data_IF_001471047841
#
_entry.id   IF_001471047841
#
_cell.length_a   1.000
_cell.length_b   1.000
_cell.length_c   1.000
_cell.angle_alpha   90.00
_cell.angle_beta   90.00
_cell.angle_gamma   90.00
#
_symmetry.space_group_name_H-M   'P 1'
#
loop_
_entity.id
_entity.type
_entity.pdbx_description
1 polymer ?
#
# COMPACT_ATOMS: atom_id res chain seq x y z
N UNK A 1 -13.91 -25.77 -2.87
CA UNK A 1 -12.49 -25.07 -2.40
C UNK A 1 -11.55 -25.70 -1.31
N UNK A 2 -12.22 -26.28 -0.70
CA UNK A 2 -11.12 -26.67 0.46
C UNK A 2 -10.08 -27.44 0.31
N UNK A 3 -10.14 -28.35 -0.83
CA UNK A 3 -9.37 -29.28 -1.10
C UNK A 3 -8.00 -28.34 -2.03
N UNK A 4 -8.51 -26.88 -2.78
CA UNK A 4 -7.26 -26.35 -3.61
C UNK A 4 -7.07 -25.50 -2.59
N UNK A 5 -7.12 -25.02 -1.26
CA UNK A 5 -6.53 -24.27 -0.36
C UNK A 5 -5.57 -25.20 0.68
N UNK A 6 -5.31 -25.86 0.16
CA UNK A 6 -4.62 -27.04 1.06
C UNK A 6 -3.42 -27.33 0.10
N UNK A 7 -3.43 -27.19 -1.20
CA UNK A 7 -2.99 -27.80 -2.40
C UNK A 7 -2.38 -25.95 -2.27
N UNK A 8 -0.36 -26.41 -2.63
CA UNK A 8 0.31 -25.26 -2.98
C UNK A 8 0.22 -25.04 -4.46
N UNK A 9 -0.39 -25.42 -5.26
CA UNK A 9 -0.57 -25.72 -6.74
C UNK A 9 -1.82 -26.13 -7.01
N UNK A 10 -2.80 -25.72 -8.45
CA UNK A 10 -3.69 -26.58 -8.91
C UNK A 10 -3.78 -26.55 -10.46
N UNK A 11 -3.56 -27.36 -10.80
CA UNK A 11 -3.59 -26.95 -12.58
C UNK A 11 -4.82 -27.70 -13.06
N UNK A 12 -5.17 -26.41 -13.78
CA UNK A 12 -6.53 -26.74 -14.74
C UNK A 12 -6.76 -27.28 -16.13
N UNK A 13 -6.92 -28.24 -17.00
CA UNK A 13 -6.19 -28.87 -18.14
C UNK A 13 -7.55 -28.87 -18.89
N UNK A 14 -7.34 -28.36 -20.16
CA UNK A 14 -8.83 -28.09 -21.18
C UNK A 14 -9.91 -27.47 -20.68
N UNK A 15 -9.68 -25.88 -20.59
CA UNK A 15 -10.93 -25.35 -19.62
C UNK A 15 -11.32 -24.34 -21.00
N UNK A 16 -12.68 -24.32 -21.02
CA UNK A 16 -13.13 -23.17 -21.92
C UNK A 16 -12.89 -21.76 -21.68
N UNK A 17 -12.66 -20.71 -22.42
CA UNK A 17 -12.47 -19.54 -22.30
C UNK A 17 -13.57 -18.93 -20.78
N UNK A 18 -14.64 -19.29 -21.05
CA UNK A 18 -15.99 -19.14 -19.82
C UNK A 18 -15.47 -19.88 -18.20
N UNK A 19 -15.23 -20.95 -18.58
CA UNK A 19 -14.69 -21.63 -17.09
C UNK A 19 -13.76 -21.04 -16.80
N UNK A 20 -12.70 -20.68 -17.70
CA UNK A 20 -11.39 -19.62 -16.88
C UNK A 20 -11.72 -18.99 -15.97
N UNK A 21 -12.75 -18.13 -16.57
CA UNK A 21 -13.19 -16.78 -15.83
C UNK A 21 -14.16 -17.69 -14.16
N UNK A 22 -15.04 -18.43 -14.72
CA UNK A 22 -15.68 -19.17 -13.43
C UNK A 22 -14.67 -19.69 -12.58
N UNK A 23 -13.34 -20.14 -12.99
CA UNK A 23 -12.58 -20.35 -11.52
C UNK A 23 -12.08 -19.10 -11.24
N UNK A 24 -11.93 -17.79 -11.33
CA UNK A 24 -10.98 -17.06 -10.65
C UNK A 24 -12.49 -16.33 -9.94
N UNK A 25 -13.25 -16.53 -10.54
CA UNK A 25 -14.65 -16.19 -9.26
C UNK A 25 -15.34 -16.99 -8.44
N UNK A 26 -15.24 -18.22 -8.65
CA UNK A 26 -15.08 -19.02 -7.34
C UNK A 26 -13.87 -19.50 -6.26
N UNK A 27 -12.79 -18.61 -6.54
CA UNK A 27 -11.53 -18.40 -5.47
C UNK A 27 -12.22 -16.75 -5.28
N UNK A 28 -12.41 -15.98 -6.23
CA UNK A 28 -12.78 -14.49 -5.32
C UNK A 28 -13.72 -14.89 -4.13
N UNK A 29 -14.79 -15.04 -4.69
CA UNK A 29 -16.11 -15.77 -3.47
C UNK A 29 -15.76 -16.56 -2.15
N UNK A 30 -14.58 -17.20 -2.31
CA UNK A 30 -14.31 -18.41 -1.20
C UNK A 30 -13.15 -18.00 -0.64
N UNK A 31 -12.47 -16.97 -1.15
CA UNK A 31 -11.08 -16.51 -0.55
C UNK A 31 -11.13 -15.20 -0.47
N UNK A 32 -10.52 -14.37 0.77
CA UNK A 32 -10.32 -13.00 0.83
C UNK A 32 -9.28 -12.45 0.45
N UNK A 33 -8.29 -13.46 -0.59
CA UNK A 33 -7.16 -12.98 -1.43
C UNK A 33 -7.21 -12.27 -2.51
N UNK A 34 -6.20 -11.03 -3.04
CA UNK A 34 -6.20 -10.52 -3.75
C UNK A 34 -6.10 -11.49 -5.06
N UNK A 35 -6.72 -11.52 -5.91
CA UNK A 35 -6.63 -12.56 -7.32
C UNK A 35 -6.07 -11.85 -8.44
N UNK A 36 -5.14 -12.42 -8.89
CA UNK A 36 -4.47 -11.92 -10.09
C UNK A 36 -4.24 -12.90 -11.25
N UNK A 37 -4.66 -12.42 -12.73
CA UNK A 37 -5.04 -13.28 -13.95
C UNK A 37 -3.79 -12.70 -14.88
N UNK A 38 -3.50 -13.32 -15.73
CA UNK A 38 -2.47 -13.29 -16.68
C UNK A 38 -2.56 -14.13 -18.04
N UNK A 39 -2.84 -13.50 -19.34
CA UNK A 39 -3.21 -14.40 -20.30
C UNK A 39 -2.45 -13.65 -21.37
N UNK A 40 -2.13 -14.30 -22.48
CA UNK A 40 -1.73 -13.55 -23.57
C UNK A 40 -2.95 -13.34 -24.93
N UNK A 41 -3.88 -14.09 -24.92
CA UNK A 41 -4.84 -14.26 -25.97
C UNK A 41 -6.11 -13.85 -25.84
N UNK A 42 -7.00 -14.08 -26.91
CA UNK A 42 -8.44 -13.56 -26.42
C UNK A 42 -8.98 -14.35 -26.05
N UNK A 43 -8.74 -15.67 -25.42
CA UNK A 43 -9.36 -16.86 -24.29
C UNK A 43 -9.24 -16.31 -23.15
N UNK A 44 -8.55 -15.71 -22.78
CA UNK A 44 -7.98 -15.09 -21.39
C UNK A 44 -8.72 -13.52 -20.81
N UNK A 45 -9.24 -12.94 -22.02
CA UNK A 45 -9.81 -11.57 -21.89
C UNK A 45 -10.89 -11.72 -20.52
N UNK A 46 -12.00 -12.39 -20.31
CA UNK A 46 -12.56 -12.72 -19.94
C UNK A 46 -12.04 -13.37 -18.31
N UNK A 47 -11.07 -14.39 -17.93
CA UNK A 47 -10.17 -14.44 -16.86
C UNK A 47 -9.48 -13.10 -16.64
N UNK A 48 -9.01 -12.47 -17.23
CA UNK A 48 -8.30 -11.13 -17.07
C UNK A 48 -8.70 -10.26 -16.17
N UNK A 49 -10.17 -10.12 -17.06
CA UNK A 49 -11.52 -8.81 -16.56
C UNK A 49 -12.18 -9.46 -15.04
N UNK A 50 -11.86 -10.51 -15.02
CA UNK A 50 -12.36 -11.07 -13.36
C UNK A 50 -11.86 -10.78 -12.14
N UNK A 51 -10.33 -11.38 -12.80
CA UNK A 51 -9.41 -11.38 -11.48
C UNK A 51 -9.64 -9.57 -10.65
N UNK A 52 -8.93 -9.25 -9.62
CA UNK A 52 -8.72 -8.21 -8.91
C UNK A 52 -7.61 -7.12 -9.77
N UNK A 53 -6.50 -7.85 -10.52
CA UNK A 53 -5.38 -7.33 -11.24
C UNK A 53 -5.70 -8.37 -12.45
N UNK A 54 -5.71 -7.63 -13.64
CA UNK A 54 -5.54 -8.29 -14.59
C UNK A 54 -3.85 -7.71 -15.76
N UNK A 55 -3.23 -8.60 -16.25
CA UNK A 55 -2.10 -8.77 -16.59
C UNK A 55 -1.81 -9.67 -18.30
N UNK A 56 -1.54 -8.48 -19.03
CA UNK A 56 -1.64 -8.71 -20.40
C UNK A 56 -0.56 -8.99 -20.87
N UNK A 57 -0.28 -10.13 -21.53
CA UNK A 57 1.28 -10.53 -22.03
C UNK A 57 0.87 -10.35 -23.35
N UNK A 58 2.12 -9.09 -24.19
CA UNK A 58 2.08 -9.22 -25.54
C UNK A 58 2.60 -10.02 -26.38
N UNK A 59 1.53 -11.07 -26.54
CA UNK A 59 1.53 -12.02 -27.39
C UNK A 59 1.48 -11.94 -29.43
N UNK A 60 2.36 -12.99 -29.79
CA UNK A 60 1.79 -12.90 -31.51
C UNK A 60 0.45 -13.35 -31.83
N UNK A 61 -0.19 -14.14 -30.34
CA UNK A 61 -2.05 -14.16 -30.89
C UNK A 61 -2.74 -13.37 -30.56
N UNK A 62 -2.32 -12.09 -30.88
CA UNK A 62 -3.15 -10.48 -30.95
C UNK A 62 -2.75 -10.04 -29.49
N UNK A 63 -3.33 -8.74 -29.62
CA UNK A 63 -2.89 -7.61 -28.10
C UNK A 63 -4.55 -7.60 -27.89
N UNK A 64 -5.48 -8.54 -27.69
CA UNK A 64 -6.62 -7.98 -27.23
C UNK A 64 -6.56 -8.78 -25.99
N UNK A 65 -5.73 -9.10 -25.03
CA UNK A 65 -5.39 -9.62 -23.67
C UNK A 65 -4.87 -8.39 -23.43
N UNK A 66 -4.00 -7.85 -24.02
CA UNK A 66 -3.27 -6.36 -23.53
C UNK A 66 -3.96 -5.62 -23.15
N UNK A 67 -4.41 -5.46 -24.31
CA UNK A 67 -6.21 -3.83 -24.42
C UNK A 67 -6.98 -4.04 -23.46
N UNK A 68 -7.03 -5.22 -22.74
CA UNK A 68 -8.38 -5.30 -22.16
C UNK A 68 -7.92 -6.03 -20.45
N UNK A 69 -6.39 -5.53 -20.48
CA UNK A 69 -5.55 -6.09 -19.08
C UNK A 69 -5.25 -4.37 -18.18
N UNK A 70 -4.87 -4.58 -17.09
CA UNK A 70 -4.85 -3.70 -16.07
C UNK A 70 -3.49 -3.13 -16.46
N UNK A 71 -3.22 -4.45 -16.70
CA UNK A 71 -1.43 -3.71 -16.77
C UNK A 71 -0.57 -4.50 -17.87
N UNK A 72 0.29 -4.40 -18.94
CA UNK A 72 0.71 -4.68 -20.18
C UNK A 72 1.96 -5.24 -20.00
N UNK A 73 2.50 -6.00 -20.63
CA UNK A 73 3.60 -6.55 -20.03
C UNK A 73 4.37 -7.42 -21.34
N UNK A 74 5.82 -7.33 -21.60
CA UNK A 74 6.30 -8.04 -23.30
C UNK A 74 6.70 -9.10 -23.03
N UNK A 75 7.26 -9.71 -21.81
CA UNK A 75 7.26 -10.55 -21.29
C UNK A 75 7.04 -11.14 -20.07
N UNK A 76 7.10 -12.49 -19.74
CA UNK A 76 6.49 -12.97 -18.34
C UNK A 76 7.30 -12.69 -16.52
N UNK A 77 8.53 -12.69 -17.59
CA UNK A 77 10.16 -11.90 -16.68
C UNK A 77 10.29 -10.71 -15.96
N UNK A 78 9.28 -10.38 -16.53
CA UNK A 78 9.04 -8.29 -15.74
C UNK A 78 7.59 -8.79 -14.55
N UNK A 79 6.64 -9.39 -15.13
CA UNK A 79 5.74 -9.71 -13.40
C UNK A 79 6.60 -9.73 -12.55
N UNK A 80 7.47 -10.39 -12.68
CA UNK A 80 8.75 -10.61 -10.97
C UNK A 80 9.09 -8.96 -10.38
N UNK A 81 9.10 -8.03 -11.18
CA UNK A 81 9.46 -6.58 -11.40
C UNK A 81 8.16 -5.55 -10.99
N UNK A 82 7.40 -6.46 -11.62
CA UNK A 82 6.35 -5.24 -11.77
C UNK A 82 5.68 -5.49 -10.30
N UNK A 83 5.04 -6.88 -9.42
CA UNK A 83 4.82 -7.46 -8.24
C UNK A 83 5.68 -6.48 -6.92
N UNK A 84 6.82 -7.39 -7.16
CA UNK A 84 7.97 -6.81 -5.99
C UNK A 84 8.59 -5.51 -5.98
N UNK A 85 8.30 -4.84 -6.83
CA UNK A 85 9.08 -3.46 -6.45
C UNK A 85 8.16 -2.23 -6.82
N UNK A 86 7.31 -2.46 -8.40
CA UNK A 86 5.93 -1.27 -7.93
C UNK A 86 4.99 -1.62 -7.28
N UNK A 87 4.29 -2.94 -6.78
CA UNK A 87 3.31 -3.60 -6.01
C UNK A 87 3.44 -2.89 -4.61
N UNK A 88 4.89 -3.37 -3.79
CA UNK A 88 4.92 -3.16 -2.90
C UNK A 88 5.28 -1.38 -2.23
N UNK A 89 6.25 -0.85 -3.25
CA UNK A 89 6.46 0.40 -2.80
C UNK A 89 4.73 1.68 -3.20
N UNK A 90 4.09 0.70 -4.17
CA UNK A 90 2.72 1.25 -4.37
C UNK A 90 1.74 1.16 -3.10
N UNK A 91 1.76 0.19 -2.27
CA UNK A 91 1.10 -0.16 -1.42
C UNK A 91 1.40 0.21 -0.26
N UNK A 92 2.98 0.54 0.16
CA UNK A 92 3.47 1.66 1.26
C UNK A 92 2.71 3.08 1.13
N UNK A 93 3.15 3.20 -0.55
CA UNK A 93 2.92 5.08 -0.66
C UNK A 93 1.69 5.24 -0.10
N UNK A 94 0.52 4.07 -0.76
CA UNK A 94 -0.69 4.58 -0.99
C UNK A 94 -1.74 4.47 1.00
N UNK A 95 -1.02 3.64 1.09
CA UNK A 95 -1.56 3.41 2.80
C UNK A 95 -1.18 4.34 3.35
N UNK A 96 0.57 4.57 2.87
CA UNK A 96 0.86 6.37 4.02
C UNK A 96 0.00 7.76 3.59
N UNK A 97 0.03 7.53 2.61
CA UNK A 97 -1.03 8.92 1.71
C UNK A 97 -2.74 8.89 2.56
N UNK A 98 -3.27 7.27 2.49
CA UNK A 98 -4.77 7.21 3.13
C UNK A 98 -4.57 7.69 4.66
N UNK A 99 -3.66 7.41 5.52
CA UNK A 99 -3.78 7.12 7.07
C UNK A 99 -3.14 9.44 7.58
N UNK A 100 -2.74 9.56 6.68
CA UNK A 100 -2.46 10.92 6.53
C UNK A 100 -3.56 11.75 6.29
N UNK A 101 -4.13 11.48 5.20
CA UNK A 101 -4.99 12.05 4.62
C UNK A 101 -6.59 11.98 5.24
N UNK A 102 -6.68 10.84 6.17
CA UNK A 102 -7.77 10.90 7.28
C UNK A 102 -7.42 11.71 8.43
N UNK A 103 -6.15 11.91 8.71
CA UNK A 103 -6.03 12.29 10.15
C UNK A 103 -6.14 14.08 9.44
N UNK A 104 -5.25 14.71 8.26
CA UNK A 104 -5.95 15.98 8.42
C UNK A 104 -7.11 16.35 7.68
N UNK A 105 -7.97 15.68 7.58
CA UNK A 105 -9.11 15.98 6.69
C UNK A 105 -9.93 15.94 7.74
N UNK A 106 -10.22 14.82 8.25
CA UNK A 106 -11.33 14.73 9.69
C UNK A 106 -11.00 15.40 10.59
N UNK A 107 -9.38 15.80 11.34
CA UNK A 107 -8.77 17.21 11.68
C UNK A 107 -9.56 18.61 11.45
N UNK A 108 -9.02 18.47 10.51
CA UNK A 108 -9.67 19.92 9.82
C UNK A 108 -11.24 20.31 10.01
N UNK A 109 -11.87 19.32 9.80
CA UNK A 109 -13.32 19.83 9.46
C UNK A 109 -13.85 19.57 10.89
N UNK A 110 -13.33 18.28 11.78
CA UNK A 110 -13.93 18.56 13.31
C UNK A 110 -13.88 19.53 13.57
N UNK A 111 -12.43 20.45 13.44
CA UNK A 111 -12.79 22.03 14.39
C UNK A 111 -13.77 22.81 14.07
N UNK A 112 -13.86 23.24 12.74
CA UNK A 112 -15.48 23.72 12.10
C UNK A 112 -16.72 23.15 12.87
N UNK A 113 -16.91 21.94 13.08
CA UNK A 113 -17.82 21.13 13.69
C UNK A 113 -18.27 21.86 15.44
N UNK A 114 -16.29 21.50 16.16
CA UNK A 114 -16.49 22.04 17.64
C UNK A 114 -16.87 23.71 17.68
N UNK A 115 -16.61 24.21 16.52
CA UNK A 115 -16.89 25.84 16.24
C UNK A 115 -18.43 25.95 15.87
N UNK A 116 -19.01 25.33 15.48
CA UNK A 116 -20.42 25.53 14.97
C UNK A 116 -21.08 25.26 16.56
N UNK A 117 -21.14 23.91 17.63
CA UNK A 117 -21.64 23.99 18.60
C UNK A 117 -21.07 25.52 19.40
N UNK A 118 -20.42 26.34 19.03
CA UNK A 118 -20.18 27.47 20.17
C UNK A 118 -20.99 28.91 19.24
N UNK A 119 -21.03 28.89 17.88
CA UNK A 119 -22.13 29.97 17.18
C UNK A 119 -23.28 29.56 17.19
N UNK A 120 -23.78 28.45 17.30
CA UNK A 120 -25.26 28.34 17.09
C UNK A 120 -25.78 27.79 15.81
N UNK A 121 -24.35 27.08 15.32
CA UNK A 121 -24.94 26.31 13.81
C UNK A 121 -25.12 27.18 13.32
N UNK A 122 -24.66 28.36 12.92
CA UNK A 122 -25.00 29.67 11.94
C UNK A 122 -24.34 29.47 10.68
N UNK A 123 -23.64 28.11 10.49
CA UNK A 123 -22.49 27.92 9.07
C UNK A 123 -21.26 28.82 8.89
N UNK A 124 -20.63 29.83 10.35
CA UNK A 124 -20.20 30.51 10.08
C UNK A 124 -18.78 29.72 9.80
N UNK A 125 -17.63 30.06 9.18
CA UNK A 125 -16.91 29.24 9.40
C UNK A 125 -15.69 30.08 10.25
N UNK A 126 -15.02 29.22 11.19
CA UNK A 126 -13.79 29.61 11.66
C UNK A 126 -12.29 30.17 11.31
N UNK A 127 -12.41 29.40 10.07
CA UNK A 127 -11.22 29.52 9.18
C UNK A 127 -11.36 30.91 8.06
N UNK A 128 -10.68 31.91 7.53
CA UNK A 128 -11.28 32.34 6.23
C UNK A 128 -11.03 31.58 4.67
N UNK A 129 -11.87 31.70 4.12
CA UNK A 129 -12.09 31.32 3.06
C UNK A 129 -10.62 30.53 2.16
N UNK A 130 -9.82 31.94 2.18
CA UNK A 130 -8.56 31.55 1.40
C UNK A 130 -7.79 30.55 2.12
N UNK A 131 -7.74 30.69 2.95
CA UNK A 131 -6.75 29.86 4.15
C UNK A 131 -7.64 27.94 4.12
N UNK A 132 -8.87 27.64 4.00
CA UNK A 132 -9.37 27.04 3.87
C UNK A 132 -8.45 26.21 2.80
N UNK A 133 -8.73 26.73 1.24
CA UNK A 133 -8.61 26.63 0.21
C UNK A 133 -6.22 25.84 0.38
N UNK A 134 -5.67 27.03 0.95
CA UNK A 134 -4.21 26.93 1.11
C UNK A 134 -4.12 26.07 2.05
N UNK A 135 -4.73 25.53 3.04
CA UNK A 135 -4.67 24.45 3.82
C UNK A 135 -4.84 22.96 3.15
N UNK A 136 -5.41 23.34 2.42
CA UNK A 136 -5.71 21.72 2.05
C UNK A 136 -4.91 21.30 0.47
N UNK A 137 -4.46 22.60 -0.17
CA UNK A 137 -3.46 22.45 -1.44
C UNK A 137 -2.28 21.86 -0.94
N UNK A 138 -1.40 23.29 -0.30
CA UNK A 138 -0.33 23.57 -0.01
C UNK A 138 0.31 23.01 1.10
N UNK A 139 -0.32 23.48 1.92
CA UNK A 139 -0.03 22.97 3.47
C UNK A 139 -0.03 21.54 3.91
N UNK A 140 -0.88 20.60 2.89
CA UNK A 140 -1.21 19.39 3.10
C UNK A 140 -1.17 18.52 2.23
N UNK A 141 -1.49 18.91 0.99
CA UNK A 141 -1.81 17.82 0.38
C UNK A 141 -0.11 18.11 -0.91
N UNK A 142 0.54 19.08 -0.75
CA UNK A 142 1.81 18.88 -1.51
C UNK A 142 2.79 17.98 -0.93
N UNK A 143 3.09 18.77 0.84
CA UNK A 143 4.17 17.93 1.28
C UNK A 143 3.42 16.17 1.31
N UNK A 144 2.33 16.02 1.76
CA UNK A 144 2.51 14.33 1.64
C UNK A 144 2.83 13.41 -0.17
N UNK A 145 2.38 14.42 -0.97
CA UNK A 145 2.40 14.05 -2.30
C UNK A 145 4.00 13.60 -2.44
N UNK A 146 4.72 15.01 -2.66
CA UNK A 146 6.38 14.57 -2.35
C UNK A 146 6.95 13.53 -1.78
N UNK A 147 6.86 13.60 0.12
CA UNK A 147 6.70 12.37 0.30
C UNK A 147 6.51 10.88 -0.41
N UNK A 148 5.27 10.88 -0.75
CA UNK A 148 4.55 9.78 -1.32
C UNK A 148 5.40 9.31 -2.73
N UNK A 149 5.73 10.46 -3.06
CA UNK A 149 6.97 10.41 -4.64
C UNK A 149 7.88 9.71 -4.58
N UNK A 150 8.82 10.40 -3.33
CA UNK A 150 10.17 10.40 -3.20
C UNK A 150 10.90 9.23 -2.50
N UNK A 151 9.43 8.94 -1.97
CA UNK A 151 9.29 7.05 -0.64
C UNK A 151 9.73 6.48 -1.23
N UNK A 152 10.83 5.62 -1.21
CA UNK A 152 11.74 4.34 -1.55
C UNK A 152 12.18 3.71 -0.31
N UNK A 153 11.52 2.69 -0.09
CA UNK A 153 11.75 2.21 1.10
C UNK A 153 13.18 1.30 1.39
N UNK A 154 13.44 0.33 0.07
CA UNK A 154 14.10 -0.47 -0.24
C UNK A 154 14.44 0.18 -2.32
N UNK A 155 15.97 -0.35 -1.82
CA UNK A 155 15.84 -0.49 -3.77
C UNK A 155 15.32 -1.71 -4.17
N UNK A 156 15.04 -1.30 -5.46
CA UNK A 156 15.13 -2.28 -6.68
C UNK A 156 15.17 -3.48 -6.34
N UNK A 157 16.93 -3.79 -6.18
CA UNK A 157 17.21 -4.80 -6.48
C UNK A 157 17.13 -5.64 -5.01
N UNK A 158 17.53 -5.09 -4.07
CA UNK A 158 17.32 -5.29 -2.65
C UNK A 158 15.51 -6.15 -2.34
N UNK A 159 14.45 -5.47 -3.06
CA UNK A 159 13.12 -6.01 -3.26
C UNK A 159 13.63 -7.21 -4.11
N UNK A 160 14.28 -7.35 -4.97
CA UNK A 160 13.44 -8.23 -5.85
C UNK A 160 14.73 -9.93 -5.02
N UNK A 161 16.06 -9.35 -4.43
CA UNK A 161 16.76 -10.91 -3.81
C UNK A 161 15.72 -10.98 -2.50
N UNK A 162 14.93 -10.38 -2.27
CA UNK A 162 14.42 -10.56 -0.92
C UNK A 162 12.91 -10.76 -0.83
N UNK A 163 12.25 -11.45 -1.85
CA UNK A 163 10.68 -11.21 -1.73
C UNK A 163 9.88 -11.89 -0.39
N UNK A 164 10.67 -12.02 0.16
CA UNK A 164 9.42 -11.81 1.67
C UNK A 164 8.89 -10.30 2.18
N UNK A 165 9.72 -9.75 1.82
CA UNK A 165 9.44 -8.40 2.24
C UNK A 165 7.81 -8.08 1.43
N UNK A 166 7.24 -8.52 0.54
CA UNK A 166 6.20 -8.53 -0.39
C UNK A 166 4.88 -8.56 0.84
N UNK A 167 5.51 -9.68 1.55
CA UNK A 167 4.42 -10.13 2.68
C UNK A 167 3.60 -9.67 3.47
N UNK A 168 4.28 -8.03 3.95
CA UNK A 168 3.78 -7.07 4.38
C UNK A 168 2.30 -6.35 4.05
N UNK A 169 2.58 -6.39 2.60
CA UNK A 169 1.13 -5.86 1.57
C UNK A 169 0.26 -6.70 1.55
N UNK A 170 0.39 -8.17 1.56
CA UNK A 170 -0.59 -9.16 1.87
C UNK A 170 -1.20 -9.11 3.12
N UNK A 171 -0.43 -9.21 4.30
CA UNK A 171 -0.54 -9.24 5.58
C UNK A 171 -1.91 -8.10 6.21
N UNK A 172 -1.92 -7.13 5.01
CA UNK A 172 -2.52 -5.45 5.36
C UNK A 172 -2.24 -4.88 6.62
N UNK A 173 -1.27 -4.94 6.57
CA UNK A 173 -0.30 -4.47 8.25
C UNK A 173 -0.16 -3.05 8.18
N UNK A 174 0.06 -2.64 7.21
CA UNK A 174 0.29 -0.66 6.93
C UNK A 174 -1.14 -0.10 6.23
N UNK A 175 -2.22 -1.11 5.86
CA UNK A 175 -3.55 -0.86 5.43
C UNK A 175 -4.83 -1.17 6.73
N UNK A 176 -3.98 -1.69 7.89
CA UNK A 176 -4.96 -2.50 8.82
C UNK A 176 -6.39 -1.32 9.40
N UNK A 177 -7.40 -1.63 9.66
CA UNK A 177 -8.68 -1.38 10.16
C UNK A 177 -8.40 -0.46 11.41
N UNK A 178 -7.76 -1.26 12.48
CA UNK A 178 -7.20 -0.48 13.41
C UNK A 178 -6.25 0.65 13.15
N UNK A 179 -4.88 0.30 12.40
CA UNK A 179 -4.10 1.90 12.04
C UNK A 179 -5.02 2.42 11.54
N UNK A 180 -5.85 2.50 10.63
CA UNK A 180 -6.70 3.98 9.98
C UNK A 180 -8.08 4.49 11.30
N UNK A 181 -7.96 3.18 12.34
CA UNK A 181 -8.93 3.95 13.36
C UNK A 181 -8.43 4.60 14.43
N UNK A 182 -7.20 4.14 14.74
CA UNK A 182 -6.26 5.02 15.75
C UNK A 182 -6.00 6.39 14.85
N UNK A 183 -5.55 6.59 13.54
CA UNK A 183 -5.53 8.16 13.02
C UNK A 183 -6.46 8.31 13.26
N UNK A 184 -7.89 8.02 12.64
CA UNK A 184 -8.88 9.24 13.24
C UNK A 184 -8.81 9.74 14.25
N UNK A 185 -8.93 8.50 15.48
CA UNK A 185 -8.97 8.82 16.85
C UNK A 185 -7.98 9.85 17.42
N UNK A 186 -6.22 9.68 16.71
CA UNK A 186 -5.49 10.78 16.23
C UNK A 186 -5.97 12.26 16.05
N UNK A 187 -6.60 12.30 14.74
CA UNK A 187 -7.15 13.58 14.47
C UNK A 187 -8.66 13.84 15.41
N UNK A 188 -9.22 12.97 16.29
CA UNK A 188 -10.49 13.82 16.73
C UNK A 188 -9.51 14.56 18.10
N UNK A 189 -8.64 13.78 18.73
CA UNK A 189 -8.14 15.31 19.93
C UNK A 189 -6.78 15.88 19.29
N UNK A 190 -6.33 15.57 18.29
CA UNK A 190 -5.94 16.53 17.64
C UNK A 190 -6.60 18.11 17.32
N UNK A 191 -7.77 17.42 16.68
CA UNK A 191 -8.63 19.01 16.55
C UNK A 191 -9.86 19.33 17.82
N UNK A 192 -9.47 18.88 18.43
CA UNK A 192 -9.84 19.29 20.00
C UNK A 192 -9.06 20.13 20.65
N UNK A 193 -7.78 19.69 20.48
CA UNK A 193 -6.49 20.27 21.19
C UNK A 193 -6.80 21.67 20.20
N UNK A 194 -6.41 21.71 18.72
CA UNK A 194 -6.79 22.66 18.27
C UNK A 194 -7.61 24.12 18.48
N UNK A 195 -8.72 23.48 18.82
CA UNK A 195 -10.26 24.18 19.12
C UNK A 195 -10.22 25.10 20.37
N UNK A 196 -10.14 23.71 21.22
CA UNK A 196 -10.26 23.96 22.96
C UNK A 196 -9.66 24.79 23.25
N UNK A 197 -8.08 24.72 23.17
CA UNK A 197 -6.68 25.75 23.48
C UNK A 197 -7.12 27.15 23.21
N UNK A 198 -6.87 27.59 22.22
CA UNK A 198 -7.49 28.43 21.53
C UNK A 198 -9.16 29.53 21.89
N UNK A 199 -10.00 28.47 22.14
CA UNK A 199 -11.01 29.01 22.79
C UNK A 199 -10.84 29.27 24.19
N UNK A 200 -10.18 28.59 24.74
CA UNK A 200 -10.28 28.92 26.27
C UNK A 200 -9.37 30.22 26.98
N UNK A 201 -8.02 30.52 26.04
CA UNK A 201 -7.23 31.40 26.38
C UNK A 201 -7.94 32.88 25.75
N UNK A 202 -8.90 32.85 24.64
CA UNK A 202 -9.14 34.30 24.31
C UNK A 202 -10.94 33.99 24.98
N UNK A 203 -11.65 33.13 26.07
CA UNK A 203 -12.39 33.20 26.76
C UNK A 203 -12.30 34.43 27.64
N UNK A 204 -12.76 35.35 27.73
CA UNK A 204 -12.97 36.44 28.13
C UNK A 204 -12.03 37.77 27.61
N UNK A 205 -11.42 37.36 27.15
CA UNK A 205 -10.87 38.78 26.91
C UNK A 205 -11.37 39.33 25.57
N UNK A 206 -10.44 40.97 25.40
CA UNK A 206 -11.51 41.46 24.32
C UNK A 206 -10.98 41.47 23.02
N UNK A 207 -10.58 40.30 22.70
CA UNK A 207 -9.77 39.95 21.18
C UNK A 207 -10.82 39.63 20.21
N UNK A 208 -11.25 39.96 19.38
CA UNK A 208 -12.36 39.21 18.51
C UNK A 208 -11.85 37.67 17.97
N UNK A 209 -13.14 37.27 17.38
CA UNK A 209 -13.03 36.32 16.19
C UNK A 209 -11.91 35.93 15.62
N UNK A 210 -11.88 37.05 15.21
CA UNK A 210 -10.95 36.91 14.02
C UNK A 210 -9.68 36.66 14.51
N UNK A 211 -9.10 37.61 15.32
CA UNK A 211 -7.58 36.91 16.14
C UNK A 211 -7.51 35.43 16.82
N UNK A 212 -8.72 34.83 16.99
CA UNK A 212 -8.55 33.15 17.49
C UNK A 212 -8.41 32.78 16.28
N UNK A 213 -9.03 32.95 14.93
CA UNK A 213 -9.33 32.20 13.78
C UNK A 213 -7.85 32.53 13.04
N UNK A 214 -6.89 33.34 13.30
CA UNK A 214 -5.81 33.62 12.75
C UNK A 214 -4.68 32.77 13.60
N UNK A 215 -5.23 32.64 15.05
CA UNK A 215 -4.51 31.74 16.15
C UNK A 215 -4.76 29.96 15.51
N UNK A 216 -5.69 29.99 15.58
CA UNK A 216 -6.34 28.27 15.17
C UNK A 216 -5.31 28.31 13.47
N UNK A 217 -5.91 28.86 12.98
CA UNK A 217 -4.92 28.52 11.88
C UNK A 217 -3.14 28.67 12.08
N UNK A 218 -2.72 29.29 12.18
CA UNK A 218 -1.21 29.17 12.33
C UNK A 218 -0.64 28.16 13.11
N UNK A 219 -1.63 27.78 14.31
CA UNK A 219 -1.05 26.74 14.81
C UNK A 219 -1.57 24.95 14.29
N UNK A 220 -3.01 25.19 13.10
CA UNK A 220 -2.84 24.02 12.40
C UNK A 220 -2.04 24.04 11.23
N UNK A 221 -1.32 24.81 10.96
CA UNK A 221 -0.20 24.86 9.65
C UNK A 221 0.99 24.24 10.70
N UNK A 222 0.85 24.95 11.99
CA UNK A 222 2.26 23.92 12.17
C UNK A 222 2.06 22.41 12.91
N UNK A 223 1.40 22.07 13.27
CA UNK A 223 0.41 20.81 13.38
C UNK A 223 1.16 20.01 12.09
N UNK A 224 0.18 20.44 11.31
CA UNK A 224 0.85 19.77 9.84
C UNK A 224 2.13 19.95 9.59
N UNK A 225 2.79 20.52 9.95
CA UNK A 225 4.05 20.45 9.22
C UNK A 225 4.89 19.70 9.85
N UNK A 226 4.56 20.02 11.17
CA UNK A 226 5.34 18.89 12.25
C UNK A 226 4.94 17.44 12.40
N UNK A 227 3.38 16.98 11.87
CA UNK A 227 3.08 16.05 11.50
C UNK A 227 3.70 15.53 9.70
N UNK A 228 3.92 16.00 9.24
CA UNK A 228 5.16 15.12 7.82
C UNK A 228 6.21 15.10 8.39
N UNK A 229 6.81 15.97 9.32
CA UNK A 229 7.97 15.61 10.37
C UNK A 229 7.98 14.19 10.56
N UNK A 230 7.19 13.83 11.32
CA UNK A 230 6.93 12.71 12.88
C UNK A 230 6.90 11.56 11.27
N UNK A 231 6.26 11.65 10.68
CA UNK A 231 5.27 11.15 9.45
C UNK A 231 7.18 10.43 8.78
N UNK A 232 7.52 11.50 8.52
CA UNK A 232 9.19 11.17 7.81
C UNK A 232 9.94 10.28 8.31
N UNK A 233 10.44 10.69 9.72
CA UNK A 233 10.78 10.62 10.93
C UNK A 233 10.88 8.87 11.09
N UNK A 234 9.63 8.78 11.22
CA UNK A 234 9.06 7.53 11.18
C UNK A 234 9.25 6.28 10.28
N UNK A 235 9.09 6.75 9.11
CA UNK A 235 9.38 6.05 7.69
C UNK A 235 10.63 5.70 7.55
N UNK A 236 11.83 6.85 7.82
CA UNK A 236 13.49 6.38 7.95
C UNK A 236 13.82 5.70 8.66
N UNK A 237 13.05 5.83 10.09
CA UNK A 237 13.46 4.56 11.16
C UNK A 237 13.14 3.34 10.47
N UNK A 238 11.95 2.88 9.86
CA UNK A 238 11.66 1.87 9.72
C UNK A 238 12.37 1.63 8.81
N UNK A 239 12.59 2.24 7.28
CA UNK A 239 13.54 2.01 6.58
C UNK A 239 14.51 1.67 7.39
N UNK A 240 15.47 1.83 8.37
CA UNK A 240 16.65 1.46 9.01
C UNK A 240 16.79 0.36 9.50
N UNK A 241 15.27 -0.09 9.96
CA UNK A 241 15.41 -1.24 10.46
C UNK A 241 15.42 -2.22 9.45
N UNK A 242 14.43 -2.12 8.70
CA UNK A 242 14.63 -3.16 7.30
C UNK A 242 15.88 -3.38 6.99
N UNK A 243 16.86 -2.48 6.44
CA UNK A 243 17.80 -2.69 5.78
C UNK A 243 18.83 -2.98 6.72
N UNK A 244 18.53 -2.80 8.14
CA UNK A 244 19.67 -3.67 8.89
C UNK A 244 19.19 -4.93 9.26
N UNK A 245 17.83 -5.27 9.12
CA UNK A 245 17.23 -6.64 9.19
C UNK A 245 17.87 -7.49 7.75
N UNK A 246 17.89 -7.02 6.83
CA UNK A 246 18.41 -7.52 5.44
C UNK A 246 19.89 -7.73 5.60
N UNK A 247 20.09 -6.91 6.39
CA UNK A 247 22.17 -6.89 6.38
C UNK A 247 22.30 -8.26 7.20
N UNK A 248 21.68 -8.29 8.25
CA UNK A 248 21.49 -9.41 8.97
C UNK A 248 21.15 -10.74 8.44
N UNK A 249 20.43 -10.80 7.82
CA UNK A 249 19.71 -11.90 7.00
C UNK A 249 21.26 -12.20 5.82
N UNK A 250 21.91 -11.07 5.30
CA UNK A 250 22.82 -10.99 4.44
C UNK A 250 24.24 -11.91 4.93
N UNK A 251 24.33 -11.33 6.45
CA UNK A 251 25.25 -11.75 7.58
C UNK A 251 25.70 -13.35 7.81
N UNK A 252 24.52 -13.97 8.05
CA UNK A 252 23.85 -15.64 8.31
C UNK A 252 24.21 -15.74 7.29
N UNK A 253 23.28 -15.71 6.21
CA UNK A 253 23.78 -16.76 4.99
C UNK A 253 25.20 -16.76 4.39
N UNK A 254 26.02 -15.73 4.55
CA UNK A 254 27.60 -15.55 4.65
C UNK A 254 28.62 -16.44 5.18
N UNK A 255 27.69 -16.28 6.94
CA UNK A 255 28.38 -17.05 7.89
C UNK A 255 28.00 -18.33 7.96
N UNK A 256 27.09 -19.34 7.58
CA UNK A 256 26.79 -20.56 6.72
C UNK A 256 27.92 -21.22 6.79
N UNK A 257 28.69 -22.09 7.26
CA UNK A 257 29.69 -22.58 6.80
C UNK A 257 29.45 -23.69 5.71
N UNK A 258 30.08 -23.57 4.49
CA UNK A 258 30.45 -25.10 3.63
C UNK A 258 30.47 -26.64 4.33
N UNK A 259 29.32 -26.46 5.51
CA UNK A 259 29.41 -27.99 5.81
C UNK A 259 27.86 -28.43 5.21
N UNK A 260 27.41 -27.86 4.26
CA UNK A 260 26.14 -28.11 3.36
C UNK A 260 26.41 -28.90 2.36
N UNK A 261 27.79 -28.41 1.72
CA UNK A 261 28.52 -28.84 0.28
C UNK A 261 28.93 -30.21 0.51
N UNK A 262 29.36 -30.40 1.43
CA UNK A 262 29.91 -31.83 1.82
C UNK A 262 29.53 -33.22 1.20
N UNK A 263 27.37 -32.89 1.94
CA UNK A 263 27.09 -34.07 2.40
C UNK A 263 25.90 -33.78 0.71
N UNK A 264 26.28 -32.98 -0.51
CA UNK A 264 25.35 -32.36 -1.89
C UNK A 264 26.18 -33.38 -3.06
N UNK A 265 27.13 -33.40 -2.79
CA UNK A 265 28.25 -33.68 -3.84
C UNK A 265 27.54 -35.21 -4.57
N UNK A 266 26.77 -35.94 -4.18
CA UNK A 266 26.15 -37.24 -4.40
C UNK A 266 24.89 -37.45 -5.45
N UNK A 267 24.30 -36.06 -5.68
CA UNK A 267 22.91 -35.68 -6.24
C UNK A 267 23.07 -34.78 -6.81
N UNK A 268 23.75 -34.42 -7.56
CA UNK A 268 23.48 -33.00 -8.63
C UNK A 268 23.92 -33.88 -9.80
N UNK A 269 22.35 -34.37 -10.79
CA UNK A 269 22.32 -34.54 -11.67
C UNK A 269 20.32 -34.10 -12.36
N UNK A 270 20.06 -33.34 -13.08
CA UNK A 270 19.32 -32.99 -13.77
C UNK A 270 17.93 -32.07 -12.49
N UNK A 271 18.39 -30.94 -13.22
CA UNK A 271 17.15 -29.70 -12.77
C UNK A 271 17.10 -28.56 -13.34
N UNK A 272 16.17 -27.92 -14.44
CA UNK A 272 16.32 -26.71 -14.89
C UNK A 272 15.96 -25.80 -14.44
N UNK A 273 16.97 -24.48 -15.05
CA UNK A 273 16.99 -22.88 -14.49
C UNK A 273 15.28 -22.34 -14.40
N UNK A 274 14.41 -22.75 -15.09
CA UNK A 274 13.11 -22.98 -14.79
C UNK A 274 12.59 -23.48 -13.40
N UNK A 275 13.01 -24.23 -12.67
CA UNK A 275 12.14 -24.74 -11.29
C UNK A 275 12.46 -24.01 -10.15
N UNK A 276 14.29 -23.06 -10.23
CA UNK A 276 14.32 -22.28 -9.34
C UNK A 276 13.54 -20.63 -9.06
N UNK A 277 13.28 -20.34 -10.69
CA UNK A 277 12.46 -19.63 -10.94
C UNK A 277 10.91 -19.71 -10.53
N UNK A 278 10.38 -20.40 -10.40
CA UNK A 278 8.82 -21.43 -10.41
C UNK A 278 9.25 -21.41 -8.64
N UNK A 279 10.29 -21.65 -7.80
CA UNK A 279 9.82 -21.58 -6.62
C UNK A 279 10.51 -20.45 -5.62
N UNK A 280 11.27 -19.70 -6.22
CA UNK A 280 11.38 -18.17 -5.74
C UNK A 280 9.59 -17.99 -6.27
N UNK A 281 9.08 -17.78 -7.02
CA UNK A 281 7.67 -17.26 -7.33
C UNK A 281 6.80 -18.04 -6.74
N UNK A 282 6.91 -19.41 -6.36
CA UNK A 282 6.12 -20.10 -5.51
C UNK A 282 5.89 -19.79 -4.39
N UNK A 283 7.20 -19.07 -3.96
CA UNK A 283 7.83 -18.88 -2.46
C UNK A 283 6.70 -16.99 -2.39
N UNK A 284 6.57 -16.42 -3.42
CA UNK A 284 5.66 -15.28 -3.31
C UNK A 284 4.37 -15.57 -3.51
N UNK A 285 3.96 -16.79 -4.39
CA UNK A 285 2.47 -16.74 -4.87
C UNK A 285 1.70 -17.71 -3.29
N UNK A 286 2.50 -18.43 -2.93
CA UNK A 286 2.25 -19.09 -1.76
C UNK A 286 1.99 -18.24 -0.31
N UNK A 287 1.72 -17.53 -0.49
CA UNK A 287 1.10 -16.35 0.49
C UNK A 287 0.23 -15.35 -0.07
N UNK A 288 -1.35 -15.83 0.04
CA UNK A 288 -2.33 -14.44 -0.19
C UNK A 288 -2.29 -13.43 -2.10
N UNK A 289 -1.65 -14.23 -2.90
CA UNK A 289 -1.92 -13.79 -4.24
C UNK A 289 -1.77 -15.26 -5.22
N UNK A 290 -3.64 -15.79 -5.23
CA UNK A 290 -3.46 -16.76 -5.77
C UNK A 290 -3.71 -16.43 -7.45
N UNK A 291 -2.26 -16.61 -8.02
CA UNK A 291 -2.51 -17.02 -9.32
C UNK A 291 -2.69 -17.29 -10.43
N UNK A 292 -3.62 -16.94 -10.94
CA UNK A 292 -4.13 -18.06 -12.31
C UNK A 292 -3.92 -17.52 -13.70
N UNK A 293 -3.14 -18.53 -13.71
CA UNK A 293 -2.60 -18.48 -15.63
C UNK A 293 -3.51 -19.25 -16.44
#
# INVERSE_FOLDING_TARGET
MSLAEQCQSVLCCRVTPGQKADIVTLVRKHTTSITMSIGDGANDVNMIKTAHVGVGLAGVEGGQAVQNADFALSQFRFLQRLLLVHGRWSYRRISLFLRYFLFKTCGFALVHVWFGCFNGFSAQSLYETWFIALYTVFYTATPVMCLAFFEQDVSAESSLKWPELYMTGQRHELSSPLMLSLSLLYAVYSSLVLFFIPFGVFYNTAFDYQTMAVTVSMAATFTATFEVRITFYILKKSQMIEHHNLKMMDSALTSWPMEADYNHSITAQHGNLSSKYWSKLAKVANVAIKLII
#
